data_IF_600328157303
#
_entry.id   IF_600328157303
#
_cell.length_a   1.000
_cell.length_b   1.000
_cell.length_c   1.000
_cell.angle_alpha   90.00
_cell.angle_beta   90.00
_cell.angle_gamma   90.00
#
_symmetry.space_group_name_H-M   'P 1'
#
loop_
_entity.id
_entity.type
_entity.pdbx_description
1 polymer ?
#
# COMPACT_ATOMS: atom_id res chain seq x y z
N UNK A 1 -15.23 -7.28 11.98
CA UNK A 1 -14.04 -6.97 10.51
C UNK A 1 -12.64 -6.51 10.73
N UNK A 2 -11.42 -7.74 10.65
CA UNK A 2 -9.98 -7.38 10.58
C UNK A 2 -9.98 -6.05 9.80
N UNK A 3 -9.17 -5.54 10.84
CA UNK A 3 -8.18 -4.22 10.50
C UNK A 3 -6.97 -3.70 10.71
N UNK A 4 -6.60 -3.53 10.13
CA UNK A 4 -4.97 -3.31 10.58
C UNK A 4 -4.52 -1.36 10.00
N UNK A 5 -3.90 -1.12 10.83
CA UNK A 5 -3.84 0.36 11.06
C UNK A 5 -2.44 0.50 11.57
N UNK A 6 -1.51 1.02 10.76
CA UNK A 6 0.09 1.60 10.91
C UNK A 6 0.15 2.98 10.84
N UNK A 7 0.63 3.74 10.99
CA UNK A 7 0.75 4.68 11.13
C UNK A 7 2.46 5.40 10.97
N UNK A 8 2.89 6.27 10.21
CA UNK A 8 4.84 6.79 10.56
C UNK A 8 4.58 8.40 10.03
N UNK A 9 5.87 8.61 11.05
CA UNK A 9 6.29 10.09 10.76
C UNK A 9 7.01 9.82 9.65
N UNK A 10 6.85 11.60 8.86
CA UNK A 10 7.59 11.40 7.69
C UNK A 10 8.62 12.68 7.55
N UNK A 11 9.90 12.95 7.46
CA UNK A 11 10.66 14.22 7.77
C UNK A 11 10.27 14.34 6.17
N UNK A 12 9.15 14.83 5.72
CA UNK A 12 9.01 15.36 4.45
C UNK A 12 7.43 16.40 4.60
N UNK A 13 7.34 16.89 3.21
CA UNK A 13 6.21 17.63 3.56
C UNK A 13 5.21 16.83 2.34
N UNK A 14 3.96 16.84 2.50
CA UNK A 14 2.70 16.34 2.16
C UNK A 14 2.79 16.01 0.69
N UNK A 15 2.87 17.31 0.34
CA UNK A 15 2.92 16.97 -1.55
C UNK A 15 4.43 16.05 -1.56
N UNK A 16 5.64 15.46 -1.23
CA UNK A 16 6.32 14.63 -1.05
C UNK A 16 5.85 13.69 -1.19
N UNK A 17 5.87 13.17 0.30
CA UNK A 17 4.88 12.28 0.51
C UNK A 17 4.05 11.80 -0.19
N UNK A 18 2.80 12.50 -0.96
CA UNK A 18 2.18 12.53 -1.92
C UNK A 18 2.93 11.54 -2.99
N UNK A 19 3.86 12.44 -3.66
CA UNK A 19 4.65 11.71 -4.65
C UNK A 19 5.26 10.45 -4.56
N UNK A 20 6.14 10.12 -3.49
CA UNK A 20 6.21 8.86 -3.16
C UNK A 20 5.44 7.85 -2.93
N UNK A 21 4.11 7.81 -2.86
CA UNK A 21 3.35 6.86 -2.62
C UNK A 21 2.44 6.85 -3.49
N UNK A 22 2.24 7.70 -4.86
CA UNK A 22 1.25 7.64 -5.95
C UNK A 22 2.36 7.23 -7.05
N UNK A 23 3.48 6.89 -6.78
CA UNK A 23 4.63 6.61 -7.91
C UNK A 23 4.41 4.92 -7.60
N UNK A 24 3.52 4.61 -8.53
CA UNK A 24 3.08 3.02 -8.17
C UNK A 24 4.00 1.94 -8.49
N UNK A 25 4.76 2.31 -9.47
CA UNK A 25 6.40 1.34 -9.93
C UNK A 25 7.19 1.44 -9.21
N UNK A 26 7.56 2.71 -8.33
CA UNK A 26 8.56 3.10 -7.31
C UNK A 26 8.24 2.16 -6.34
N UNK A 27 6.96 1.82 -6.04
CA UNK A 27 6.36 1.33 -4.83
C UNK A 27 7.43 0.37 -4.34
N UNK A 28 8.25 -0.71 -5.73
CA UNK A 28 8.54 -2.18 -5.33
C UNK A 28 9.89 -1.68 -4.33
N UNK A 29 10.53 -0.27 -3.97
CA UNK A 29 11.54 0.41 -3.83
C UNK A 29 11.48 0.15 -2.21
N UNK A 30 10.46 0.45 -1.63
CA UNK A 30 9.73 0.45 0.06
C UNK A 30 8.73 -0.44 0.47
N UNK A 31 7.89 -1.20 -0.69
CA UNK A 31 6.93 -2.26 0.01
C UNK A 31 7.75 -3.57 -0.22
N UNK A 32 7.80 -4.00 0.76
CA UNK A 32 8.15 -5.26 1.22
C UNK A 32 8.30 -6.43 0.06
N UNK A 33 8.83 -7.33 -0.11
CA UNK A 33 8.56 -8.37 -1.27
C UNK A 33 7.53 -7.82 -2.58
N UNK A 34 7.47 -6.73 -2.35
CA UNK A 34 6.12 -6.44 -3.21
C UNK A 34 6.34 -5.30 -4.23
N UNK A 35 5.99 -5.95 -5.67
CA UNK A 35 6.16 -4.77 -7.14
C UNK A 35 4.51 -4.68 -7.19
N UNK A 36 4.68 -2.93 -7.86
CA UNK A 36 3.64 -2.85 -8.23
C UNK A 36 2.78 -2.32 -9.40
N UNK A 37 2.18 -2.68 -10.28
CA UNK A 37 2.20 -1.68 -11.62
C UNK A 37 0.69 -1.59 -12.03
N UNK A 38 0.47 -0.66 -12.97
CA UNK A 38 -0.94 0.05 -13.89
C UNK A 38 -1.07 -0.93 -14.76
N UNK A 39 -2.51 -1.41 -14.77
CA UNK A 39 -3.09 -2.61 -15.17
C UNK A 39 -3.77 -2.03 -16.21
N UNK A 40 -4.61 -0.82 -15.92
CA UNK A 40 -5.91 0.25 -16.96
C UNK A 40 -6.54 1.59 -16.07
N UNK A 41 -6.53 1.98 -16.51
CA UNK A 41 -7.67 3.09 -16.45
C UNK A 41 -6.64 4.63 -16.18
N UNK A 42 -6.80 5.31 -15.59
CA UNK A 42 -6.14 6.72 -15.46
C UNK A 42 -4.96 6.26 -14.32
N UNK A 43 -3.25 6.48 -14.74
CA UNK A 43 -2.31 5.80 -13.52
C UNK A 43 -2.62 6.58 -12.17
N UNK A 44 -3.35 7.74 -12.34
CA UNK A 44 -3.14 8.84 -10.88
C UNK A 44 -4.71 9.25 -11.22
N UNK A 45 -5.77 8.68 -10.56
CA UNK A 45 -7.07 9.48 -10.52
C UNK A 45 -8.41 7.60 -10.18
N UNK A 46 -9.55 8.23 -9.97
CA UNK A 46 -10.11 7.32 -9.66
C UNK A 46 -10.13 6.98 -10.68
N UNK A 47 -10.80 5.16 -10.69
CA UNK A 47 -10.96 4.21 -12.00
C UNK A 47 -9.75 3.35 -12.35
N UNK A 48 -8.20 4.18 -11.70
CA UNK A 48 -7.41 3.41 -12.13
C UNK A 48 -6.84 2.23 -11.65
N UNK A 49 -6.58 1.40 -12.19
CA UNK A 49 -6.39 -0.43 -11.76
C UNK A 49 -5.12 -0.58 -11.68
N UNK A 50 -4.38 -1.03 -10.71
CA UNK A 50 -3.51 -1.39 -10.25
C UNK A 50 -3.54 -3.04 -10.10
N UNK A 51 -2.12 -3.91 -9.99
CA UNK A 51 -1.63 -5.04 -9.72
C UNK A 51 -0.43 -5.61 -9.11
N UNK A 52 -0.45 -5.86 -7.73
CA UNK A 52 0.32 -5.74 -6.57
C UNK A 52 0.77 -7.39 -6.43
N UNK A 53 2.34 -7.82 -6.47
CA UNK A 53 2.75 -9.03 -6.78
C UNK A 53 3.71 -8.92 -5.44
N UNK A 54 3.13 -9.87 -4.42
CA UNK A 54 3.81 -10.17 -3.30
C UNK A 54 4.43 -11.74 -3.14
N UNK A 55 5.80 -11.42 -2.72
CA UNK A 55 6.15 -13.20 -2.75
C UNK A 55 7.46 -12.77 -2.43
N UNK A 56 8.19 -14.05 -3.09
CA UNK A 56 9.71 -14.54 -3.47
C UNK A 56 10.58 -13.44 -4.68
N UNK A 57 11.62 -12.98 -4.32
CA UNK A 57 11.52 -12.15 -5.63
C UNK A 57 12.39 -13.36 -6.61
N UNK A 58 12.43 -13.13 -7.92
CA UNK A 58 12.42 -14.49 -9.04
C UNK A 58 13.68 -13.69 -9.80
N UNK A 59 14.57 -14.00 -10.67
CA UNK A 59 15.00 -13.89 -12.00
C UNK A 59 14.62 -12.62 -12.55
N UNK A 60 14.81 -11.79 -13.25
CA UNK A 60 14.45 -10.47 -13.95
C UNK A 60 13.08 -9.18 -13.17
N UNK A 61 13.15 -9.62 -12.11
CA UNK A 61 12.58 -8.55 -10.96
C UNK A 61 11.00 -8.99 -10.93
N UNK A 62 10.96 -10.33 -11.21
CA UNK A 62 9.49 -10.78 -10.72
C UNK A 62 9.56 -11.25 -9.22
N UNK A 63 7.98 -11.63 -9.13
CA UNK A 63 7.90 -11.82 -7.62
C UNK A 63 6.91 -13.24 -8.02
N UNK A 64 7.03 -14.65 -7.50
CA UNK A 64 6.36 -15.21 -6.93
C UNK A 64 5.71 -15.78 -5.79
N UNK A 65 4.54 -15.17 -5.99
CA UNK A 65 3.16 -15.36 -4.81
C UNK A 65 1.93 -14.74 -5.28
N UNK A 66 1.45 -13.99 -4.02
CA UNK A 66 0.13 -13.40 -4.42
C UNK A 66 0.01 -12.18 -5.22
N UNK A 67 -1.08 -12.31 -6.28
CA UNK A 67 -1.47 -11.24 -6.65
C UNK A 67 -2.49 -10.83 -6.45
N UNK A 68 -2.61 -9.33 -6.15
CA UNK A 68 -3.66 -8.91 -5.64
C UNK A 68 -4.32 -7.48 -6.62
N UNK A 69 -5.42 -7.35 -7.18
CA UNK A 69 -5.33 -6.79 -8.14
C UNK A 69 -6.50 -5.51 -7.10
N UNK A 70 -6.43 -4.56 -7.62
CA UNK A 70 -6.90 -3.18 -6.82
C UNK A 70 -7.59 -1.91 -7.72
N UNK A 71 -8.57 -1.50 -7.46
CA UNK A 71 -8.87 -0.12 -8.17
C UNK A 71 -8.72 1.30 -7.58
N UNK A 72 -8.51 2.36 -8.06
CA UNK A 72 -8.66 3.10 -6.78
C UNK A 72 -10.12 3.62 -6.72
N UNK A 73 -10.69 3.94 -5.58
CA UNK A 73 -12.54 4.63 -5.81
C UNK A 73 -11.92 5.91 -4.84
N UNK A 74 -10.39 6.36 -4.47
CA UNK A 74 -10.97 7.42 -3.89
C UNK A 74 -9.42 8.01 -4.23
N UNK A 75 -9.41 9.59 -4.97
CA UNK A 75 -8.02 10.19 -4.96
C UNK A 75 -8.46 12.02 -4.97
N UNK A 76 -7.58 12.27 -3.57
CA UNK A 76 -7.85 13.53 -2.89
C UNK A 76 -6.09 14.08 -2.77
N UNK A 77 -5.63 14.45 -3.66
CA UNK A 77 -4.18 15.38 -3.58
C UNK A 77 -4.01 16.31 -2.57
N UNK A 78 -3.04 15.93 -2.02
CA UNK A 78 -2.15 15.80 -1.34
C UNK A 78 -2.16 14.67 -0.26
N UNK A 79 -3.69 14.48 0.16
CA UNK A 79 -4.12 13.82 1.54
C UNK A 79 -4.38 12.36 1.38
N UNK A 80 -5.12 11.91 0.62
CA UNK A 80 -6.23 10.68 0.33
C UNK A 80 -5.92 9.96 -0.51
N UNK A 81 -5.91 8.56 -0.69
CA UNK A 81 -6.05 7.29 -1.83
C UNK A 81 -6.35 6.57 -1.41
N UNK A 82 -7.57 6.01 -1.82
CA UNK A 82 -8.59 4.64 -1.32
C UNK A 82 -8.52 3.90 -2.39
N UNK A 83 -7.92 2.81 -2.29
CA UNK A 83 -8.22 1.65 -3.40
C UNK A 83 -8.98 0.46 -2.95
N UNK A 84 -9.80 -0.05 -3.45
CA UNK A 84 -10.55 -1.12 -3.57
C UNK A 84 -10.11 -2.21 -4.07
N UNK A 85 -9.81 -4.02 -2.88
CA UNK A 85 -9.06 -4.77 -3.74
C UNK A 85 -10.23 -5.51 -4.10
N UNK A 86 -10.14 -6.61 -5.26
CA UNK A 86 -10.76 -6.67 -5.70
C UNK A 86 -9.95 -8.50 -5.67
N UNK A 87 -8.91 -9.06 -5.25
CA UNK A 87 -8.75 -9.84 -5.63
C UNK A 87 -9.26 -10.95 -5.29
N UNK A 88 -9.11 -12.27 -5.58
CA UNK A 88 -9.82 -13.61 -4.92
C UNK A 88 -9.36 -13.85 -3.55
N UNK A 89 -8.22 -13.74 -3.04
CA UNK A 89 -7.50 -13.47 -1.74
C UNK A 89 -7.69 -12.45 -0.83
N UNK A 90 -7.06 -11.23 -1.44
CA UNK A 90 -7.37 -10.00 -0.62
C UNK A 90 -8.71 -9.26 -1.07
N UNK A 91 -9.13 -8.78 -0.31
CA UNK A 91 -10.53 -7.75 -0.41
C UNK A 91 -10.56 -6.44 0.99
N UNK A 92 -11.38 -5.74 0.33
CA UNK A 92 -11.57 -4.87 0.74
C UNK A 92 -11.05 -3.53 0.80
N UNK A 93 -11.38 -2.34 1.65
CA UNK A 93 -10.48 -0.94 0.92
C UNK A 93 -9.07 -0.97 1.86
N UNK A 94 -8.30 -0.51 1.01
CA UNK A 94 -7.13 0.32 1.56
C UNK A 94 -6.81 1.29 1.42
N UNK A 95 -6.70 2.03 2.50
CA UNK A 95 -7.15 3.99 2.98
C UNK A 95 -5.34 4.15 2.79
N UNK A 96 -4.97 5.20 2.15
CA UNK A 96 -3.17 5.75 2.54
C UNK A 96 -4.09 7.45 2.66
N UNK A 97 -3.41 8.01 4.15
CA UNK A 97 -3.89 9.01 4.37
C UNK A 97 -2.56 10.09 4.88
N UNK A 98 -2.52 10.95 4.31
CA UNK A 98 -1.42 11.89 4.76
C UNK A 98 -2.14 13.14 5.64
N UNK A 99 -1.36 13.16 6.84
CA UNK A 99 -2.19 14.19 7.75
C UNK A 99 -0.42 15.14 7.85
N UNK A 100 -0.64 16.66 7.22
CA UNK A 100 0.29 17.39 7.71
C UNK A 100 0.47 17.56 9.02
N UNK A 101 1.63 18.17 9.33
CA UNK A 101 2.49 17.70 10.52
C UNK A 101 3.84 19.13 10.60
N UNK A 102 3.08 20.43 10.46
CA UNK A 102 3.77 21.31 10.45
C UNK A 102 4.39 21.66 9.06
N UNK A 103 5.90 21.45 8.70
CA UNK A 103 6.31 21.31 7.12
C UNK A 103 6.75 19.55 6.73
N UNK A 104 6.16 18.65 7.77
CA UNK A 104 6.71 17.47 7.95
C UNK A 104 4.84 16.57 7.09
N UNK A 105 4.57 15.61 7.29
CA UNK A 105 3.56 14.14 7.55
C UNK A 105 3.63 13.40 8.22
N UNK A 106 2.57 13.25 8.31
CA UNK A 106 2.25 11.44 9.38
C UNK A 106 1.88 10.96 7.99
N UNK A 107 2.12 9.98 7.67
CA UNK A 107 1.33 8.78 6.63
C UNK A 107 0.50 7.41 7.58
N UNK A 108 -0.33 7.81 6.73
CA UNK A 108 -1.49 6.45 7.32
C UNK A 108 -1.32 5.21 6.50
N UNK A 109 -1.35 3.89 7.21
CA UNK A 109 -2.09 3.07 5.92
C UNK A 109 -3.27 2.18 7.01
N UNK A 110 -4.46 2.25 6.43
CA UNK A 110 -5.47 1.51 7.07
C UNK A 110 -5.61 0.10 5.95
N UNK A 111 -5.48 -0.67 6.45
CA UNK A 111 -6.34 -2.04 5.16
C UNK A 111 -7.48 -2.55 6.29
N UNK A 112 -8.32 -3.07 5.68
CA UNK A 112 -9.65 -3.36 6.02
C UNK A 112 -9.93 -4.86 5.16
N UNK A 113 -10.20 -5.90 5.80
CA UNK A 113 -10.20 -7.00 5.17
C UNK A 113 -11.12 -7.65 5.23
N UNK A 114 -12.45 -8.09 3.92
CA UNK A 114 -13.44 -8.89 3.87
C UNK A 114 -12.88 -10.39 3.72
N UNK A 115 -12.87 -10.84 4.76
CA UNK A 115 -12.89 -12.38 4.54
C UNK A 115 -14.46 -13.33 3.04
N UNK A 116 -13.62 -13.72 2.02
CA UNK A 116 -14.73 -13.80 1.35
C UNK A 116 -15.41 -14.71 1.26
N UNK A 117 -15.45 -15.84 2.49
CA UNK A 117 -16.07 -16.98 2.78
C UNK A 117 -17.19 -17.44 3.65
N UNK A 118 -17.97 -15.89 4.27
CA UNK A 118 -19.12 -15.86 4.88
C UNK A 118 -18.65 -16.84 6.22
N UNK A 119 -19.81 -17.31 6.82
CA UNK A 119 -19.69 -18.12 7.71
C UNK A 119 -18.21 -18.97 7.91
N UNK A 120 -17.31 -19.02 6.70
CA UNK A 120 -15.79 -20.19 7.23
C UNK A 120 -15.12 -18.95 7.39
N UNK A 121 -15.58 -17.60 7.55
CA UNK A 121 -14.85 -16.20 7.39
C UNK A 121 -14.49 -16.53 8.82
N UNK A 122 -15.73 -16.67 9.52
CA UNK A 122 -15.86 -16.36 11.19
C UNK A 122 -14.94 -17.60 11.75
N UNK A 123 -14.33 -19.09 11.09
CA UNK A 123 -13.91 -20.13 11.74
C UNK A 123 -12.33 -19.40 11.15
N UNK A 124 -12.06 -18.96 10.08
CA UNK A 124 -10.67 -18.56 9.80
C UNK A 124 -10.46 -17.24 10.64
N UNK A 125 -10.64 -16.87 11.21
CA UNK A 125 -10.61 -15.57 12.21
C UNK A 125 -9.56 -16.00 13.20
N UNK A 126 -9.41 -16.72 13.80
CA UNK A 126 -8.27 -16.91 14.80
C UNK A 126 -7.02 -17.38 13.95
N UNK A 127 -7.09 -17.81 12.10
CA UNK A 127 -5.63 -18.06 11.46
C UNK A 127 -5.18 -16.36 11.14
N UNK A 128 -6.43 -16.02 10.98
CA UNK A 128 -5.80 -14.09 11.29
C UNK A 128 -4.96 -13.20 12.15
N UNK A 129 -5.48 -13.88 13.31
CA UNK A 129 -4.80 -13.78 14.58
C UNK A 129 -3.23 -14.33 14.29
N UNK A 130 -2.97 -15.26 13.85
CA UNK A 130 -1.83 -15.77 13.80
C UNK A 130 -0.61 -15.41 12.85
N UNK A 131 -1.33 -14.93 11.52
CA UNK A 131 -0.81 -13.84 10.31
C UNK A 131 -0.59 -12.83 10.66
N UNK A 132 -1.87 -12.28 11.38
CA UNK A 132 -1.61 -10.85 11.69
C UNK A 132 -0.28 -9.97 12.20
N UNK A 133 0.59 -10.55 12.89
CA UNK A 133 1.80 -10.20 13.43
C UNK A 133 3.16 -10.22 12.46
N UNK A 134 2.89 -11.24 11.76
CA UNK A 134 3.81 -11.14 10.57
C UNK A 134 3.08 -9.94 8.92
N UNK A 135 2.16 -9.86 8.70
CA UNK A 135 1.58 -8.87 7.99
C UNK A 135 2.17 -7.94 8.57
N UNK A 136 1.58 -7.34 9.59
CA UNK A 136 2.08 -6.28 10.74
C UNK A 136 3.66 -6.11 10.36
N UNK A 137 4.03 -6.82 10.82
CA UNK A 137 5.67 -6.74 10.60
C UNK A 137 6.23 -5.94 8.93
N UNK A 138 5.46 -6.85 8.18
CA UNK A 138 5.92 -6.24 6.68
C UNK A 138 5.63 -4.91 6.41
N UNK A 139 4.37 -4.62 6.71
CA UNK A 139 3.84 -3.05 6.84
C UNK A 139 4.64 -2.29 7.49
N UNK A 140 4.83 -2.67 8.88
CA UNK A 140 5.84 -1.17 9.39
C UNK A 140 7.73 -0.99 8.52
N UNK A 141 7.93 -2.59 8.09
CA UNK A 141 9.03 -2.40 7.54
C UNK A 141 8.63 -1.67 6.11
N UNK A 142 7.58 -2.00 5.55
CA UNK A 142 7.67 -1.16 3.99
C UNK A 142 7.12 0.57 4.92
N UNK A 143 6.66 0.98 5.81
CA UNK A 143 6.83 2.02 6.27
C UNK A 143 7.77 3.19 6.95
N UNK A 144 8.85 2.22 7.50
CA UNK A 144 10.32 2.99 7.73
C UNK A 144 11.05 3.19 6.32
N UNK A 145 11.19 2.36 5.07
CA UNK A 145 11.44 2.54 4.00
C UNK A 145 10.81 3.14 2.99
N UNK A 146 9.43 3.39 3.50
CA UNK A 146 8.44 4.62 2.78
C UNK A 146 9.49 6.28 3.65
N UNK A 147 9.30 6.44 4.79
CA UNK A 147 10.07 7.25 5.17
C UNK A 147 11.25 7.49 5.01
N UNK A 148 12.26 7.00 4.67
CA UNK A 148 13.42 6.83 4.18
C UNK A 148 13.50 7.32 2.72
N UNK A 149 12.40 6.91 2.11
CA UNK A 149 12.87 7.45 0.49
C UNK A 149 12.03 8.54 0.44
N UNK A 150 11.16 9.25 0.84
CA UNK A 150 10.10 10.49 1.13
C UNK A 150 11.15 11.28 1.71
N UNK A 151 11.95 11.21 2.44
CA UNK A 151 13.02 12.05 3.40
C UNK A 151 14.32 11.89 2.31
N UNK A 152 14.28 11.20 1.68
CA UNK A 152 15.42 11.52 0.26
C UNK A 152 15.38 13.41 0.15
N UNK A 153 15.89 14.42 -0.29
CA UNK A 153 16.06 15.39 -1.05
C UNK A 153 15.40 14.84 -2.45
N UNK A 154 14.57 15.48 -3.51
CA UNK A 154 14.19 14.88 -4.33
C UNK A 154 14.69 15.43 -5.11
N UNK A 155 16.03 14.01 -5.62
CA UNK A 155 16.30 14.27 -6.83
C UNK A 155 15.63 14.66 -7.96
N UNK A 156 15.51 15.47 -8.62
CA UNK A 156 14.89 16.17 -9.63
C UNK A 156 14.87 14.76 -10.78
N UNK A 157 13.84 14.29 -11.14
CA UNK A 157 14.01 13.29 -12.23
C UNK A 157 15.25 12.86 -13.20
N UNK A 158 16.71 12.53 -13.25
CA UNK A 158 17.49 12.84 -14.00
C UNK A 158 16.82 11.69 -14.96
N UNK A 159 16.09 11.95 -16.01
CA UNK A 159 15.97 11.55 -17.66
C UNK A 159 15.15 12.64 -18.46
#
# INVERSE_FOLDING_TARGET
MPELVERIDVEAPPERVWEVLTDWVGQGEWMVATDVETVGGPAQGVGGRLAARTGLPLPGGRHLGLLDTMVITKWEPPRLVEVQHTGRVIRGPGIFEIEPRGEHATFVWTERFYLPWGWFGVVLTPGWYAVKPFVRWGVRRSLRRFAAVAARPGGAAAR
#
